data_IF_974072718629
#
_entry.id   IF_974072718629
#
_cell.length_a   1.000
_cell.length_b   1.000
_cell.length_c   1.000
_cell.angle_alpha   90.00
_cell.angle_beta   90.00
_cell.angle_gamma   90.00
#
_symmetry.space_group_name_H-M   'P 1'
#
loop_
_entity.id
_entity.type
_entity.pdbx_description
1 polymer ?
#
# COMPACT_ATOMS: atom_id res chain seq x y z
N UNK A 1 -8.42 -27.20 -1.41
CA UNK A 1 -8.87 -26.43 0.02
C UNK A 1 -9.74 -27.12 1.12
N UNK A 2 -10.33 -28.04 0.87
CA UNK A 2 -11.23 -28.93 1.70
C UNK A 2 -10.12 -30.19 2.35
N UNK A 3 -9.17 -30.60 1.88
CA UNK A 3 -7.88 -31.33 2.76
C UNK A 3 -7.26 -31.02 3.09
N UNK A 4 -6.87 -29.79 2.83
CA UNK A 4 -5.88 -28.74 4.23
C UNK A 4 -6.40 -27.99 5.17
N UNK A 5 -7.75 -27.76 5.13
CA UNK A 5 -8.51 -27.34 6.59
C UNK A 5 -9.10 -28.44 7.21
N UNK A 6 -9.05 -29.83 6.40
CA UNK A 6 -8.87 -30.90 7.66
C UNK A 6 -7.50 -31.63 8.40
N UNK A 7 -6.46 -30.45 7.79
CA UNK A 7 -5.13 -31.09 8.40
C UNK A 7 -5.16 -30.07 9.34
N UNK A 8 -5.07 -28.97 9.21
CA UNK A 8 -5.69 -27.68 10.54
C UNK A 8 -6.17 -28.14 11.40
N UNK A 9 -7.21 -28.80 10.67
CA UNK A 9 -8.07 -29.38 12.21
C UNK A 9 -7.37 -30.66 12.34
N UNK A 10 -6.92 -31.42 12.03
CA UNK A 10 -6.10 -32.66 12.69
C UNK A 10 -4.48 -32.08 13.55
N UNK A 11 -4.23 -31.05 13.06
CA UNK A 11 -2.92 -30.47 14.25
C UNK A 11 -3.40 -29.46 15.40
N UNK A 12 -4.70 -29.11 14.78
CA UNK A 12 -5.38 -28.42 15.83
C UNK A 12 -5.98 -29.39 17.00
N UNK A 13 -6.45 -31.08 16.53
CA UNK A 13 -7.09 -31.24 18.06
C UNK A 13 -5.68 -32.53 18.21
N UNK A 14 -5.01 -32.83 17.50
CA UNK A 14 -2.87 -32.74 18.02
C UNK A 14 -2.45 -32.69 19.10
N UNK A 15 -2.69 -30.99 19.64
CA UNK A 15 -1.71 -30.46 20.13
C UNK A 15 -2.78 -30.46 21.81
N UNK A 16 -3.98 -31.29 21.63
CA UNK A 16 -4.76 -31.72 23.03
C UNK A 16 -4.12 -32.42 24.21
N UNK A 17 -3.46 -33.64 23.43
CA UNK A 17 -3.00 -34.73 24.44
C UNK A 17 -1.72 -35.69 23.85
N UNK A 18 -0.40 -35.15 24.02
CA UNK A 18 0.60 -36.00 23.91
C UNK A 18 1.34 -36.22 25.24
N UNK A 19 1.28 -37.43 26.26
CA UNK A 19 1.87 -37.93 27.20
C UNK A 19 3.52 -38.21 26.80
N UNK A 20 4.75 -38.08 27.57
CA UNK A 20 6.38 -37.89 26.72
C UNK A 20 6.46 -39.69 27.23
N UNK A 21 6.71 -39.86 26.12
CA UNK A 21 7.34 -41.13 25.94
C UNK A 21 9.14 -40.76 25.51
N UNK A 22 9.81 -41.47 26.25
CA UNK A 22 11.16 -41.03 26.54
C UNK A 22 12.01 -41.92 25.22
N UNK A 23 12.97 -41.43 24.53
CA UNK A 23 14.31 -42.16 23.71
C UNK A 23 15.27 -40.75 23.88
N UNK A 24 16.45 -41.45 24.02
CA UNK A 24 17.71 -40.58 23.99
C UNK A 24 18.17 -40.71 22.74
N UNK A 25 18.92 -39.19 22.23
CA UNK A 25 19.90 -39.05 21.60
C UNK A 25 19.36 -38.73 19.75
N UNK A 26 19.45 -37.14 19.70
CA UNK A 26 20.17 -36.69 19.12
C UNK A 26 20.33 -35.19 19.31
N UNK A 27 21.43 -34.68 19.20
CA UNK A 27 21.44 -32.97 19.19
C UNK A 27 21.58 -32.68 18.04
N UNK A 28 20.44 -32.54 17.27
CA UNK A 28 19.81 -31.13 16.75
C UNK A 28 19.16 -30.14 17.58
N UNK A 29 19.30 -29.13 17.44
CA UNK A 29 18.70 -27.99 18.49
C UNK A 29 17.29 -28.22 18.55
N UNK A 30 16.47 -29.02 19.46
CA UNK A 30 15.46 -29.36 20.10
C UNK A 30 14.45 -27.83 19.49
N UNK A 31 14.68 -27.61 18.46
CA UNK A 31 13.18 -26.73 18.29
C UNK A 31 11.68 -26.89 19.20
N UNK A 32 11.56 -26.81 20.36
CA UNK A 32 11.08 -27.12 21.65
C UNK A 32 9.87 -27.31 20.63
N UNK A 33 9.09 -28.44 21.17
CA UNK A 33 6.88 -28.31 20.64
C UNK A 33 6.64 -27.40 21.30
N UNK A 34 5.63 -26.87 20.28
CA UNK A 34 4.88 -25.94 20.70
C UNK A 34 4.44 -26.36 21.94
N UNK A 35 3.85 -25.46 22.92
CA UNK A 35 2.74 -25.59 23.95
C UNK A 35 1.52 -24.57 23.65
N UNK A 36 0.69 -24.86 24.24
CA UNK A 36 -0.87 -24.28 24.16
C UNK A 36 -1.05 -23.74 25.82
N UNK A 37 -1.70 -22.67 26.18
CA UNK A 37 -1.80 -22.33 27.05
C UNK A 37 -3.34 -20.78 26.76
N UNK A 38 -3.88 -20.75 27.80
CA UNK A 38 -5.32 -19.97 27.66
C UNK A 38 -4.99 -18.52 28.47
N UNK A 39 -5.48 -17.87 28.08
CA UNK A 39 -5.79 -15.94 27.97
C UNK A 39 -7.48 -15.45 27.96
N UNK A 40 -7.85 -15.57 29.25
CA UNK A 40 -9.44 -15.70 28.88
C UNK A 40 -10.04 -16.59 27.74
N UNK A 41 -10.59 -16.09 26.70
CA UNK A 41 -11.58 -17.64 25.80
C UNK A 41 -10.33 -17.56 24.87
N UNK A 42 -9.18 -17.27 24.48
CA UNK A 42 -8.22 -17.29 23.85
C UNK A 42 -6.67 -18.28 24.29
N UNK A 43 -7.03 -19.08 23.53
CA UNK A 43 -6.02 -20.65 23.67
C UNK A 43 -4.92 -19.98 22.62
N UNK A 44 -3.58 -19.98 22.96
CA UNK A 44 -3.09 -19.17 22.77
C UNK A 44 -1.83 -21.02 22.36
N UNK A 45 -1.41 -21.08 21.27
CA UNK A 45 -0.03 -22.14 20.49
C UNK A 45 0.84 -21.48 20.06
N UNK A 46 2.33 -21.50 21.04
CA UNK A 46 3.46 -21.31 20.54
C UNK A 46 4.34 -21.81 21.09
N UNK A 47 5.27 -21.96 20.64
CA UNK A 47 6.89 -22.16 21.25
C UNK A 47 7.38 -21.42 21.98
N UNK A 48 8.55 -21.82 23.22
CA UNK A 48 8.62 -21.77 24.23
C UNK A 48 9.67 -20.39 23.83
N UNK A 49 10.40 -19.81 22.78
CA UNK A 49 10.83 -18.53 22.32
C UNK A 49 9.80 -17.22 22.62
N UNK A 50 8.84 -17.59 21.58
CA UNK A 50 7.77 -16.84 21.64
C UNK A 50 6.45 -16.61 22.55
N UNK A 51 6.71 -17.26 23.90
CA UNK A 51 5.66 -17.44 24.56
C UNK A 51 5.18 -16.29 25.35
N UNK A 52 6.17 -15.12 25.62
CA UNK A 52 5.99 -14.32 26.65
C UNK A 52 4.99 -12.71 25.29
N UNK A 53 5.17 -12.56 23.69
CA UNK A 53 4.61 -12.08 23.26
C UNK A 53 3.34 -13.29 22.83
N UNK A 54 3.32 -14.47 22.89
CA UNK A 54 1.84 -15.23 22.83
C UNK A 54 0.95 -14.89 23.48
N UNK A 55 1.55 -14.67 24.98
CA UNK A 55 0.57 -14.24 25.67
C UNK A 55 0.39 -12.74 25.89
N UNK A 56 1.03 -11.55 25.35
CA UNK A 56 1.11 -10.26 25.30
C UNK A 56 -0.62 -10.18 24.23
N UNK A 57 -0.04 -11.36 22.83
CA UNK A 57 -1.04 -11.29 21.65
C UNK A 57 -2.42 -11.79 22.08
N UNK A 58 -2.35 -12.75 22.93
CA UNK A 58 -3.36 -13.24 23.80
C UNK A 58 -4.34 -12.46 24.49
N UNK A 59 -3.64 -12.30 25.33
CA UNK A 59 -4.49 -10.86 26.21
C UNK A 59 -5.11 -9.90 25.33
N UNK A 60 -4.31 -9.02 24.42
CA UNK A 60 -5.09 -8.13 23.37
C UNK A 60 -6.37 -8.71 22.71
N UNK A 61 -6.43 -9.72 22.24
CA UNK A 61 -7.10 -10.59 21.44
C UNK A 61 -8.45 -10.67 22.26
N UNK A 62 -8.06 -11.28 23.58
CA UNK A 62 -9.49 -11.63 24.68
C UNK A 62 -9.99 -10.12 25.38
N UNK A 63 -9.11 -8.54 24.93
CA UNK A 63 -9.76 -7.45 24.90
C UNK A 63 -11.43 -7.66 24.44
N UNK A 64 -12.71 -6.70 24.44
CA UNK A 64 -13.40 -6.04 23.93
C UNK A 64 -12.39 -5.75 22.72
N UNK A 65 -13.30 -5.19 21.73
CA UNK A 65 -12.38 -4.66 20.70
C UNK A 65 -13.62 -3.45 19.38
N UNK A 66 -13.50 -2.44 19.43
CA UNK A 66 -13.72 -1.88 18.60
C UNK A 66 -13.87 -1.69 17.25
N UNK A 67 -14.69 -2.07 16.28
CA UNK A 67 -14.51 -2.40 15.29
C UNK A 67 -15.42 -1.63 13.92
N UNK A 68 -14.88 -0.89 13.20
CA UNK A 68 -15.78 0.58 12.95
C UNK A 68 -17.06 0.01 12.20
N UNK A 69 -18.57 0.33 12.68
CA UNK A 69 -19.58 0.06 12.26
C UNK A 69 -20.11 -1.17 12.24
N UNK A 70 -19.48 -1.88 13.21
CA UNK A 70 -19.74 -3.07 13.75
C UNK A 70 -20.20 -3.17 15.18
N UNK A 71 -21.39 -3.74 15.71
CA UNK A 71 -21.81 -3.13 16.86
C UNK A 71 -20.54 -4.38 17.77
N UNK A 72 -20.63 -3.86 19.09
CA UNK A 72 -19.47 -4.08 19.86
C UNK A 72 -20.08 -5.38 20.37
N UNK A 73 -18.79 -6.49 20.41
CA UNK A 73 -18.76 -8.41 20.44
C UNK A 73 -18.04 -8.20 21.42
N UNK A 74 -18.78 -9.11 21.93
CA UNK A 74 -17.56 -9.69 23.23
C UNK A 74 -16.58 -10.90 22.93
N UNK A 75 -15.79 -10.91 23.13
CA UNK A 75 -14.26 -11.97 22.43
C UNK A 75 -14.77 -13.32 22.86
N UNK A 76 -14.73 -14.07 21.16
CA UNK A 76 -15.71 -15.48 21.46
C UNK A 76 -13.78 -16.23 21.50
N UNK A 77 -14.49 -17.83 21.79
CA UNK A 77 -13.44 -18.37 21.99
C UNK A 77 -12.48 -18.84 20.41
N UNK A 78 -11.13 -18.19 20.46
CA UNK A 78 -10.45 -18.42 19.43
C UNK A 78 -9.08 -19.10 19.68
N UNK A 79 -8.52 -19.21 18.78
CA UNK A 79 -6.47 -19.92 18.61
C UNK A 79 -6.06 -19.25 18.20
N UNK A 80 -5.39 -18.56 18.39
CA UNK A 80 -3.98 -18.10 18.27
C UNK A 80 -2.65 -18.70 18.77
N UNK A 81 -2.10 -18.86 16.98
CA UNK A 81 -1.19 -19.93 16.85
C UNK A 81 -0.08 -18.74 16.59
N UNK A 82 0.95 -18.82 16.95
CA UNK A 82 2.27 -17.96 16.70
C UNK A 82 3.20 -18.76 16.84
N UNK A 83 3.58 -18.94 14.92
CA UNK A 83 5.09 -19.34 14.76
C UNK A 83 6.16 -18.33 14.44
N UNK A 84 6.99 -19.31 14.66
CA UNK A 84 8.59 -18.31 14.48
C UNK A 84 8.93 -17.58 13.56
N UNK A 85 8.20 -18.07 12.41
CA UNK A 85 8.65 -17.55 11.28
C UNK A 85 7.77 -17.61 9.95
N UNK A 86 8.07 -17.44 8.99
CA UNK A 86 6.79 -17.95 7.32
C UNK A 86 7.08 -19.34 7.19
N UNK A 87 8.37 -20.28 7.62
CA UNK A 87 9.08 -21.65 7.18
C UNK A 87 8.17 -22.42 7.75
N UNK A 88 7.77 -22.12 9.79
CA UNK A 88 6.86 -22.82 10.67
C UNK A 88 5.09 -22.71 9.77
N UNK A 89 4.88 -21.39 9.29
CA UNK A 89 3.81 -21.32 9.10
C UNK A 89 3.40 -22.22 7.56
N UNK A 90 4.16 -21.91 6.74
CA UNK A 90 4.18 -23.11 5.78
C UNK A 90 4.11 -24.83 5.80
N UNK A 91 5.38 -25.05 6.92
CA UNK A 91 4.86 -26.12 7.40
C UNK A 91 3.34 -26.68 8.12
N UNK A 92 3.22 -25.51 8.81
CA UNK A 92 1.48 -25.91 9.72
C UNK A 92 0.35 -25.76 8.61
N UNK A 93 0.28 -25.21 7.33
CA UNK A 93 -0.46 -24.80 6.55
C UNK A 93 -0.13 -26.19 5.07
N UNK A 94 0.62 -26.59 5.25
CA UNK A 94 1.63 -27.52 4.20
C UNK A 94 1.41 -26.64 2.34
N UNK A 95 1.99 -25.48 2.42
CA UNK A 95 2.15 -24.16 1.57
C UNK A 95 0.73 -24.03 0.86
N UNK A 96 -0.41 -24.16 2.03
CA UNK A 96 -1.77 -23.18 1.36
C UNK A 96 -1.68 -22.51 2.11
N UNK A 97 -1.00 -21.74 2.86
CA UNK A 97 -1.14 -20.31 3.25
C UNK A 97 -0.41 -19.50 2.09
N UNK A 98 -0.75 -18.38 1.85
CA UNK A 98 -0.50 -17.42 0.89
C UNK A 98 1.86 -17.24 1.61
N UNK A 99 1.93 -17.23 0.81
CA UNK A 99 3.99 -17.36 1.48
C UNK A 99 3.82 -16.27 1.55
N UNK A 100 3.43 -15.34 1.34
CA UNK A 100 3.85 -13.18 1.78
C UNK A 100 2.37 -12.57 2.87
N UNK A 101 1.77 -13.83 3.36
CA UNK A 101 0.56 -12.61 4.52
C UNK A 101 1.67 -12.87 5.83
N UNK A 102 1.79 -12.13 6.53
CA UNK A 102 2.03 -12.36 8.24
C UNK A 102 1.31 -12.46 9.14
N UNK A 103 0.38 -12.63 8.29
CA UNK A 103 -0.47 -13.57 9.31
C UNK A 103 -1.94 -14.16 8.36
N UNK A 104 -2.61 -15.14 8.79
CA UNK A 104 -3.93 -15.89 8.48
C UNK A 104 -4.93 -16.16 9.60
N UNK A 105 -6.08 -15.41 9.43
CA UNK A 105 -7.15 -15.77 9.83
C UNK A 105 -7.84 -16.87 9.29
N UNK A 106 -8.19 -18.05 9.48
CA UNK A 106 -9.43 -18.61 9.45
C UNK A 106 -11.03 -18.44 10.21
N UNK A 107 -11.82 -17.62 9.87
CA UNK A 107 -12.82 -17.09 10.82
C UNK A 107 -13.62 -18.31 10.78
N UNK A 108 -13.99 -19.33 9.85
CA UNK A 108 -15.34 -20.57 10.73
C UNK A 108 -14.50 -21.52 11.30
N UNK A 109 -12.84 -21.70 11.66
CA UNK A 109 -12.35 -22.57 12.83
C UNK A 109 -12.29 -21.67 13.68
N UNK A 110 -12.20 -20.23 13.79
CA UNK A 110 -11.52 -18.72 15.06
C UNK A 110 -10.23 -19.23 14.99
N UNK A 111 -9.48 -19.29 14.21
CA UNK A 111 -8.05 -19.84 14.52
C UNK A 111 -6.98 -18.27 13.71
N UNK A 112 -6.42 -17.84 14.73
CA UNK A 112 -5.21 -16.64 13.81
C UNK A 112 -3.89 -17.65 13.76
N UNK A 113 -3.64 -17.51 12.85
CA UNK A 113 -1.57 -18.00 12.95
C UNK A 113 -1.10 -16.38 12.63
N UNK A 114 -0.28 -16.16 13.35
CA UNK A 114 1.01 -15.08 13.49
C UNK A 114 2.30 -15.56 13.44
N UNK A 115 2.91 -14.57 12.63
CA UNK A 115 4.44 -14.54 12.43
C UNK A 115 5.33 -13.78 13.28
N UNK A 116 5.92 -14.37 14.44
CA UNK A 116 6.30 -14.05 15.15
C UNK A 116 7.77 -12.70 15.13
N UNK A 117 7.85 -13.10 13.80
CA UNK A 117 9.13 -12.35 13.27
C UNK A 117 8.71 -11.16 11.94
N UNK A 118 7.48 -11.10 12.33
CA UNK A 118 6.67 -9.57 11.83
C UNK A 118 6.85 -8.35 12.78
N UNK A 119 7.59 -7.87 12.45
CA UNK A 119 7.83 -6.05 13.58
C UNK A 119 6.38 -5.45 13.54
N UNK A 120 5.06 -5.65 12.92
CA UNK A 120 3.49 -5.34 13.16
C UNK A 120 2.68 -6.09 13.36
N UNK A 121 2.96 -7.20 14.19
CA UNK A 121 2.41 -8.43 14.72
C UNK A 121 1.01 -8.00 15.29
N UNK A 122 1.21 -6.71 16.17
CA UNK A 122 0.06 -6.40 17.11
C UNK A 122 -0.86 -5.91 15.82
N UNK A 123 -0.40 -4.99 14.77
CA UNK A 123 -1.40 -4.73 13.75
C UNK A 123 -1.81 -5.80 12.99
N UNK A 124 -1.22 -6.74 12.58
CA UNK A 124 -1.60 -8.14 11.82
C UNK A 124 -2.37 -8.88 13.00
N UNK A 125 -2.51 -8.89 14.36
CA UNK A 125 -3.44 -9.79 14.73
C UNK A 125 -4.49 -8.70 15.06
N UNK A 126 -4.83 -7.19 14.67
CA UNK A 126 -5.87 -6.58 15.16
C UNK A 126 -6.30 -6.55 13.12
N UNK A 127 -5.73 -6.80 12.43
CA UNK A 127 -6.40 -7.05 10.82
C UNK A 127 -6.99 -8.61 10.83
N UNK A 128 -6.53 -9.35 11.33
CA UNK A 128 -6.93 -10.90 11.48
C UNK A 128 -8.10 -10.76 12.49
N UNK A 129 -8.08 -10.22 13.71
CA UNK A 129 -9.31 -10.08 14.47
C UNK A 129 -10.41 -9.31 13.40
N UNK A 130 -10.27 -8.55 12.93
CA UNK A 130 -11.14 -7.93 11.89
C UNK A 130 -11.68 -8.44 11.20
N UNK A 131 -11.27 -9.27 10.30
CA UNK A 131 -11.75 -10.68 9.70
C UNK A 131 -12.92 -11.12 10.66
N UNK A 132 -12.44 -11.78 11.38
CA UNK A 132 -12.97 -12.66 12.13
C UNK A 132 -14.51 -11.71 12.89
N UNK A 133 -14.91 -10.20 13.24
CA UNK A 133 -15.71 -9.85 14.15
C UNK A 133 -16.26 -9.64 12.49
N UNK A 134 -16.39 -9.10 11.25
CA UNK A 134 -16.50 -9.32 10.07
C UNK A 134 -17.89 -10.48 9.92
N UNK A 135 -16.67 -11.47 9.56
CA UNK A 135 -17.88 -12.94 9.60
C UNK A 135 -18.29 -13.62 10.60
N UNK A 136 -18.26 -12.84 11.48
CA UNK A 136 -19.53 -13.45 12.68
C UNK A 136 -20.26 -12.25 12.81
N UNK A 137 -20.36 -10.99 12.04
CA UNK A 137 -21.40 -10.25 12.28
C UNK A 137 -22.11 -10.28 10.87
N UNK A 138 -21.44 -10.17 9.82
CA UNK A 138 -22.19 -10.68 8.31
C UNK A 138 -22.11 -11.99 7.87
N UNK A 139 -23.25 -12.76 7.56
CA UNK A 139 -23.37 -13.95 7.20
C UNK A 139 -23.41 -14.23 5.59
N UNK A 140 -23.72 -13.15 4.90
CA UNK A 140 -23.66 -13.41 3.48
C UNK A 140 -22.34 -13.05 3.02
N UNK A 141 -21.92 -12.95 1.72
CA UNK A 141 -20.56 -13.23 1.11
C UNK A 141 -20.52 -11.85 0.76
N UNK A 142 -19.34 -11.23 1.53
CA UNK A 142 -19.07 -10.13 0.45
C UNK A 142 -17.69 -10.42 -0.04
N UNK A 143 -17.46 -9.44 -0.94
CA UNK A 143 -15.99 -9.77 -1.83
C UNK A 143 -14.76 -9.40 -1.23
N UNK A 144 -14.07 -10.16 -1.78
CA UNK A 144 -12.73 -9.90 -1.08
C UNK A 144 -11.56 -8.69 -0.87
N UNK A 145 -11.58 -7.59 -1.93
CA UNK A 145 -11.45 -6.45 -1.44
C UNK A 145 -12.15 -5.60 -0.23
N UNK A 146 -13.71 -5.97 -0.19
CA UNK A 146 -14.23 -5.34 0.81
C UNK A 146 -14.32 -5.86 1.97
N UNK A 147 -13.93 -7.56 1.81
CA UNK A 147 -13.36 -7.79 3.86
C UNK A 147 -11.73 -7.75 3.58
N UNK A 148 -11.22 -7.72 2.81
CA UNK A 148 -9.47 -7.33 2.90
C UNK A 148 -9.28 -5.61 3.32
N UNK A 149 -10.22 -4.84 2.67
CA UNK A 149 -10.00 -3.05 2.67
C UNK A 149 -11.12 -3.02 4.05
N UNK A 150 -11.59 -3.84 4.96
CA UNK A 150 -12.25 -3.39 6.15
C UNK A 150 -11.00 -3.94 6.98
N UNK A 151 -10.62 -5.03 6.76
CA UNK A 151 -9.56 -5.41 8.00
C UNK A 151 -8.76 -5.02 8.00
N UNK A 152 -8.26 -3.92 6.72
CA UNK A 152 -6.94 -2.61 6.76
C UNK A 152 -7.35 -1.41 7.39
N UNK A 153 -8.30 -1.09 7.57
CA UNK A 153 -9.40 -0.20 7.57
C UNK A 153 -9.12 -0.12 9.52
N UNK A 154 -9.96 -1.36 9.69
CA UNK A 154 -9.55 -1.46 11.33
C UNK A 154 -8.73 -1.68 12.10
N UNK A 155 -7.72 -2.16 10.94
CA UNK A 155 -6.11 -2.11 12.05
C UNK A 155 -5.56 -0.83 11.82
N UNK A 156 -5.95 0.35 11.34
CA UNK A 156 -5.11 2.02 11.04
C UNK A 156 -3.69 1.80 10.09
N UNK A 157 -4.41 0.62 9.10
CA UNK A 157 -3.27 0.50 7.98
C UNK A 157 -2.96 1.79 7.26
N UNK A 158 -3.49 3.30 7.74
CA UNK A 158 -3.63 4.54 6.90
C UNK A 158 -1.94 4.72 6.11
N UNK A 159 -0.86 4.13 6.62
CA UNK A 159 0.40 4.65 6.37
C UNK A 159 0.90 3.78 4.97
N UNK A 160 -0.14 2.35 4.96
CA UNK A 160 -0.16 1.58 3.60
C UNK A 160 -0.48 2.22 2.53
N UNK A 161 -1.46 3.33 2.68
CA UNK A 161 -2.10 4.55 1.40
C UNK A 161 -0.93 5.25 1.16
N UNK A 162 0.44 5.42 1.67
CA UNK A 162 1.24 6.31 1.52
C UNK A 162 2.55 5.09 0.65
N UNK A 163 2.53 4.08 0.62
CA UNK A 163 3.01 3.18 -0.45
C UNK A 163 2.44 3.11 -1.77
N UNK A 164 0.80 3.33 -1.48
CA UNK A 164 0.25 3.30 -3.26
C UNK A 164 0.92 4.56 -3.97
N UNK A 165 1.48 5.57 -3.07
CA UNK A 165 2.41 6.99 -3.84
C UNK A 165 3.31 6.76 -4.30
N UNK A 166 4.14 5.62 -4.41
CA UNK A 166 5.68 4.55 -4.48
C UNK A 166 4.88 4.12 -5.83
N UNK A 167 3.96 2.84 -5.39
CA UNK A 167 3.80 1.91 -6.53
C UNK A 167 2.88 2.51 -7.56
N UNK A 168 2.11 3.54 -7.30
CA UNK A 168 1.96 4.06 -8.57
C UNK A 168 2.43 5.12 -9.20
N UNK A 169 3.63 5.73 -8.98
CA UNK A 169 4.90 6.37 -9.47
C UNK A 169 5.75 5.16 -10.77
N UNK A 170 5.48 3.89 -10.13
CA UNK A 170 6.07 2.83 -10.57
C UNK A 170 5.59 2.28 -11.58
N UNK A 171 4.02 1.75 -11.33
CA UNK A 171 3.02 1.57 -11.97
C UNK A 171 2.36 2.26 -13.30
N UNK A 172 2.76 1.86 -14.79
CA UNK A 172 2.37 2.73 -15.72
C UNK A 172 0.95 2.61 -16.14
N UNK A 173 0.09 3.65 -14.61
CA UNK A 173 -0.87 4.15 -15.35
C UNK A 173 -2.68 3.92 -15.30
N UNK A 174 -2.67 2.76 -14.58
CA UNK A 174 -4.13 2.41 -14.62
C UNK A 174 -4.20 2.06 -12.94
N UNK A 175 -5.40 2.45 -12.64
CA UNK A 175 -6.39 2.69 -11.30
C UNK A 175 -6.86 0.47 -12.12
N UNK A 176 -6.61 -0.46 -11.12
CA UNK A 176 -7.15 -1.63 -11.88
C UNK A 176 -8.93 -1.46 -11.71
N UNK A 177 -9.74 -1.99 -11.90
CA UNK A 177 -11.28 -2.34 -11.46
C UNK A 177 -11.33 -3.19 -10.32
N UNK A 178 -12.60 -3.30 -9.86
CA UNK A 178 -12.61 -4.02 -8.37
C UNK A 178 -12.74 -5.89 -9.26
N UNK A 179 -12.72 -6.05 -10.09
CA UNK A 179 -12.45 -7.15 -10.30
C UNK A 179 -10.82 -7.84 -10.69
N UNK A 180 -10.14 -7.08 -11.71
CA UNK A 180 -9.02 -7.10 -11.28
C UNK A 180 -7.88 -7.08 -10.25
N UNK A 181 -8.54 -5.77 -9.57
CA UNK A 181 -8.03 -5.85 -7.64
C UNK A 181 -8.30 -7.62 -7.05
N UNK A 182 -9.65 -7.70 -6.90
CA UNK A 182 -9.82 -9.50 -6.43
C UNK A 182 -8.56 -10.01 -6.99
N UNK A 183 -8.63 -10.38 -8.34
CA UNK A 183 -7.47 -11.11 -8.67
C UNK A 183 -6.23 -10.80 -7.81
N UNK A 184 -5.96 -9.48 -7.93
CA UNK A 184 -4.76 -8.92 -7.56
C UNK A 184 -4.26 -9.42 -5.97
N UNK A 185 -5.61 -9.34 -5.15
CA UNK A 185 -5.42 -9.74 -4.03
C UNK A 185 -5.11 -11.13 -3.51
N UNK A 186 -5.64 -12.08 -4.59
CA UNK A 186 -5.34 -13.45 -4.66
C UNK A 186 -3.80 -14.21 -5.17
N UNK A 187 -3.33 -12.95 -5.44
CA UNK A 187 -2.17 -12.74 -6.25
C UNK A 187 -0.82 -12.98 -5.96
N UNK A 188 0.42 -12.38 -6.48
CA UNK A 188 1.96 -12.80 -5.34
C UNK A 188 2.04 -11.89 -4.63
N UNK A 189 2.98 -11.44 -3.50
CA UNK A 189 3.60 -10.72 -2.49
C UNK A 189 4.34 -9.68 -3.38
N UNK A 190 4.66 -9.13 -4.50
CA UNK A 190 5.26 -8.03 -4.94
C UNK A 190 3.97 -7.34 -5.67
N UNK A 191 2.38 -7.47 -5.47
CA UNK A 191 1.26 -6.43 -5.94
C UNK A 191 0.48 -6.19 -4.62
N UNK A 192 0.94 -7.41 -3.68
CA UNK A 192 -0.01 -7.33 -2.75
C UNK A 192 -0.22 -6.21 -1.37
N UNK A 193 0.25 -5.41 -1.04
CA UNK A 193 0.60 -4.00 -0.57
C UNK A 193 0.04 -2.81 -1.41
N UNK A 194 -0.22 -2.99 -2.81
CA UNK A 194 -0.93 -2.24 -3.28
C UNK A 194 -2.39 -2.23 -3.30
N UNK A 195 -2.27 -3.71 -3.69
CA UNK A 195 -3.99 -4.60 -3.85
C UNK A 195 -4.58 -4.14 -2.33
N UNK A 196 -3.84 -4.12 -0.82
CA UNK A 196 -4.37 -4.03 0.06
C UNK A 196 -4.78 -2.62 0.32
N UNK A 197 -3.96 -1.73 0.10
CA UNK A 197 -4.06 -0.26 0.06
C UNK A 197 -5.06 0.15 -1.28
N UNK A 198 -4.77 -0.11 -2.11
CA UNK A 198 -6.93 0.23 -2.90
C UNK A 198 -7.94 -0.48 -2.68
N UNK A 199 -7.89 -1.83 -2.59
CA UNK A 199 -8.99 -2.63 -1.27
C UNK A 199 -9.35 -1.27 -0.24
N UNK A 200 -8.32 -1.00 0.81
CA UNK A 200 -9.03 -0.16 1.87
C UNK A 200 -9.14 1.12 1.43
N UNK A 201 -8.46 1.92 -0.07
CA UNK A 201 -9.42 2.82 -0.48
C UNK A 201 -10.79 3.19 -1.09
N UNK A 202 -11.12 1.75 -1.14
CA UNK A 202 -12.51 1.72 -1.88
C UNK A 202 -13.45 1.46 -0.34
N UNK A 203 -12.84 0.63 0.49
CA UNK A 203 -13.73 0.58 1.52
C UNK A 203 -14.11 2.09 2.45
N UNK A 204 -12.84 2.78 2.17
CA UNK A 204 -12.79 4.26 2.62
C UNK A 204 -13.95 5.11 1.91
N UNK A 205 -14.00 4.82 0.54
CA UNK A 205 -14.81 5.23 -0.24
C UNK A 205 -16.24 5.65 0.15
N UNK A 206 -16.87 3.77 0.23
CA UNK A 206 -18.30 3.81 0.81
C UNK A 206 -18.58 4.31 2.00
N UNK A 207 -17.49 4.44 2.93
CA UNK A 207 -17.73 5.01 4.16
C UNK A 207 -18.38 6.25 3.94
N UNK A 208 -17.45 7.33 3.00
CA UNK A 208 -17.43 8.63 2.95
C UNK A 208 -18.82 8.66 2.28
N UNK A 209 -19.04 7.74 1.21
CA UNK A 209 -20.96 8.12 0.64
C UNK A 209 -21.59 7.63 1.69
N UNK A 210 -21.94 6.71 2.40
CA UNK A 210 -22.62 6.63 3.41
C UNK A 210 -23.36 8.07 4.31
N UNK A 211 -24.58 8.19 4.07
CA UNK A 211 -24.67 9.22 4.43
C UNK A 211 -24.68 9.72 5.30
N UNK A 212 -24.31 8.96 6.45
CA UNK A 212 -23.89 9.22 8.43
C UNK A 212 -21.76 9.37 7.96
N UNK A 213 -21.18 9.47 6.37
CA UNK A 213 -19.92 9.28 6.71
C UNK A 213 -19.15 8.32 7.25
N UNK A 214 -20.12 6.93 7.55
CA UNK A 214 -19.23 5.96 8.33
C UNK A 214 -19.53 4.64 7.75
N UNK A 215 -19.44 3.22 7.86
CA UNK A 215 -20.07 2.24 7.28
C UNK A 215 -20.80 1.44 8.13
N UNK A 216 -21.39 2.19 9.10
CA UNK A 216 -22.73 1.35 10.15
C UNK A 216 -23.66 1.56 9.32
N UNK A 217 -24.37 2.21 8.30
CA UNK A 217 -25.31 1.83 7.04
C UNK A 217 -25.19 0.58 6.46
N UNK A 218 -24.25 0.62 6.02
CA UNK A 218 -24.11 -0.40 5.25
C UNK A 218 -23.97 -1.74 5.62
N UNK A 219 -23.23 -1.90 6.69
CA UNK A 219 -22.50 -3.01 7.70
C UNK A 219 -24.13 -3.15 8.20
N UNK A 220 -24.98 -2.44 9.06
CA UNK A 220 -26.37 -2.84 9.83
C UNK A 220 -27.73 -3.61 8.53
N UNK A 221 -27.06 -3.06 7.04
CA UNK A 221 -28.10 -3.72 6.35
C UNK A 221 -27.46 -5.36 6.11
N UNK A 222 -25.75 -5.44 5.82
CA UNK A 222 -25.32 -6.60 5.41
C UNK A 222 -25.36 -7.76 6.89
N UNK A 223 -25.43 -6.99 8.21
CA UNK A 223 -25.41 -8.06 9.07
C UNK A 223 -27.12 -8.30 9.52
N UNK A 224 -28.15 -7.90 8.28
CA UNK A 224 -29.44 -8.05 8.36
C UNK A 224 -29.84 -8.84 7.29
N UNK A 225 -28.86 -9.61 6.25
CA UNK A 225 -28.78 -10.49 5.21
C UNK A 225 -28.82 -9.78 4.28
N UNK A 226 -28.84 -8.37 3.49
CA UNK A 226 -28.86 -7.89 2.66
C UNK A 226 -27.80 -8.17 1.94
N UNK A 227 -27.73 -8.11 0.44
CA UNK A 227 -27.09 -8.85 -0.29
C UNK A 227 -26.46 -7.72 -0.93
N UNK A 228 -24.83 -8.04 -1.09
CA UNK A 228 -23.62 -6.68 -1.14
C UNK A 228 -24.31 -5.67 -1.90
N UNK A 229 -24.00 -6.08 -2.89
CA UNK A 229 -24.59 -4.67 -4.04
C UNK A 229 -26.21 -3.83 -4.00
N UNK A 230 -27.25 -4.59 -3.52
CA UNK A 230 -28.33 -4.18 -2.94
C UNK A 230 -27.84 -3.11 -1.79
N UNK A 231 -27.12 -3.96 -0.99
CA UNK A 231 -27.27 -2.46 0.34
C UNK A 231 -26.24 -1.36 0.32
N UNK A 232 -25.10 -1.73 -1.05
CA UNK A 232 -24.29 -0.30 -1.75
C UNK A 232 -24.87 0.72 -2.26
N UNK A 233 -26.31 -0.35 -2.99
CA UNK A 233 -27.09 0.90 -3.83
C UNK A 233 -28.17 1.46 -2.52
N UNK A 234 -27.95 0.73 -1.76
CA UNK A 234 -29.41 1.32 -0.72
C UNK A 234 -28.66 2.52 -0.16
N UNK A 235 -27.30 2.34 0.54
CA UNK A 235 -26.55 2.94 1.39
C UNK A 235 -25.95 4.53 0.54
N UNK A 236 -25.57 4.18 -0.89
CA UNK A 236 -24.88 5.09 -1.51
C UNK A 236 -25.73 5.87 -2.36
N UNK A 237 -26.64 4.82 -2.76
CA UNK A 237 -27.47 5.53 -4.01
C UNK A 237 -26.48 5.01 -5.23
N UNK A 238 -25.71 4.28 -5.34
CA UNK A 238 -24.59 4.00 -6.36
C UNK A 238 -24.86 2.28 -7.23
N UNK A 239 -24.99 2.29 -8.21
CA UNK A 239 -24.62 0.41 -8.13
C UNK A 239 -23.32 0.02 -8.27
N UNK A 240 -22.82 -1.11 -7.93
CA UNK A 240 -21.58 -0.96 -8.39
C UNK A 240 -20.84 -0.64 -9.33
N UNK A 241 -21.18 -0.74 -10.34
CA UNK A 241 -20.40 -0.49 -11.83
C UNK A 241 -20.35 1.31 -11.29
N UNK A 242 -21.01 1.85 -11.23
CA UNK A 242 -20.67 3.39 -10.72
C UNK A 242 -20.29 3.84 -9.18
N UNK A 243 -20.18 3.21 -8.75
CA UNK A 243 -19.28 3.11 -7.10
C UNK A 243 -17.41 2.71 -8.05
N UNK A 244 -17.56 2.03 -8.93
CA UNK A 244 -16.13 1.67 -8.97
C UNK A 244 -15.82 2.86 -9.58
N UNK A 245 -16.29 3.39 -10.98
CA UNK A 245 -16.18 4.27 -11.81
C UNK A 245 -15.78 5.77 -11.04
N UNK A 246 -16.79 6.02 -9.66
CA UNK A 246 -16.20 6.98 -9.29
C UNK A 246 -14.94 6.68 -8.36
N UNK A 247 -15.00 5.51 -7.50
CA UNK A 247 -13.84 5.11 -7.17
C UNK A 247 -12.45 5.60 -7.45
N UNK A 248 -12.65 4.87 -8.76
CA UNK A 248 -11.03 4.88 -9.87
C UNK A 248 -11.02 6.38 -10.08
N UNK A 249 -11.86 7.00 -10.52
CA UNK A 249 -11.62 8.49 -10.61
C UNK A 249 -11.18 9.32 -9.16
N UNK A 250 -11.08 8.82 -8.63
CA UNK A 250 -11.17 9.52 -7.18
C UNK A 250 -9.24 9.54 -6.71
N UNK A 251 -9.42 7.77 -7.20
CA UNK A 251 -7.83 7.54 -7.03
C UNK A 251 -7.17 7.99 -8.14
N UNK A 252 -7.31 8.16 -9.24
CA UNK A 252 -6.94 9.44 -10.56
C UNK A 252 -6.33 10.48 -10.07
N UNK A 253 -7.56 11.01 -9.44
CA UNK A 253 -7.35 12.58 -8.99
C UNK A 253 -6.71 12.88 -7.61
N UNK A 254 -6.47 11.96 -7.01
CA UNK A 254 -5.60 12.42 -5.64
C UNK A 254 -4.31 11.51 -5.58
N UNK A 255 -3.85 10.97 -7.04
CA UNK A 255 -2.66 10.18 -7.22
C UNK A 255 -1.75 10.93 -8.43
N UNK A 256 -2.43 11.46 -9.36
CA UNK A 256 -2.39 11.86 -10.58
C UNK A 256 -1.58 12.81 -10.62
N UNK A 257 -1.61 13.57 -9.84
CA UNK A 257 -0.78 14.93 -9.57
C UNK A 257 0.43 14.52 -8.98
N UNK A 258 0.94 13.20 -8.36
CA UNK A 258 1.77 12.67 -7.75
C UNK A 258 2.75 12.00 -8.69
N UNK A 259 2.27 10.87 -9.78
CA UNK A 259 2.68 10.49 -10.60
C UNK A 259 2.87 11.52 -11.89
N UNK A 260 2.28 12.67 -12.13
CA UNK A 260 3.10 13.82 -13.20
C UNK A 260 3.86 14.21 -12.89
N UNK A 261 3.83 14.67 -11.31
CA UNK A 261 5.29 15.24 -10.88
C UNK A 261 6.57 14.48 -11.46
N UNK A 262 6.01 12.93 -10.98
CA UNK A 262 7.38 11.86 -10.51
C UNK A 262 7.70 10.96 -12.22
N UNK A 263 6.60 11.55 -13.14
CA UNK A 263 7.14 11.21 -14.80
C UNK A 263 7.83 12.15 -15.17
N UNK A 264 8.32 13.10 -14.39
CA UNK A 264 9.34 14.52 -14.81
C UNK A 264 7.58 15.75 -16.03
N UNK A 265 6.71 15.48 -15.69
CA UNK A 265 6.06 16.75 -15.75
C UNK A 265 6.43 17.77 -15.19
N UNK A 266 6.92 18.15 -13.80
CA UNK A 266 7.52 18.97 -12.84
C UNK A 266 9.00 19.71 -13.38
N UNK A 267 9.61 19.02 -14.78
CA UNK A 267 10.28 19.64 -15.19
C UNK A 267 9.73 20.40 -16.97
N UNK A 268 9.09 19.69 -17.01
CA UNK A 268 8.25 20.16 -18.35
C UNK A 268 7.48 21.57 -17.88
N UNK A 269 7.05 21.98 -16.66
CA UNK A 269 6.64 22.76 -16.43
C UNK A 269 7.67 23.95 -16.18
N UNK A 270 8.82 23.12 -15.55
CA UNK A 270 9.90 24.46 -14.74
C UNK A 270 10.68 25.00 -16.22
N UNK A 271 10.70 23.63 -17.70
CA UNK A 271 11.18 24.65 -18.63
C UNK A 271 10.48 25.39 -19.17
N UNK A 272 8.64 25.44 -19.36
CA UNK A 272 8.21 26.08 -20.02
C UNK A 272 8.22 27.06 -19.05
N UNK A 273 8.61 27.66 -17.92
CA UNK A 273 8.02 28.70 -16.96
C UNK A 273 9.39 29.22 -17.14
N UNK A 274 10.77 28.44 -17.38
CA UNK A 274 11.83 29.10 -17.79
C UNK A 274 12.12 29.74 -19.17
N UNK A 275 11.37 29.01 -20.30
CA UNK A 275 11.70 29.69 -21.52
C UNK A 275 10.34 30.83 -21.52
N UNK A 276 9.19 30.81 -20.94
CA UNK A 276 8.66 32.12 -20.81
C UNK A 276 8.84 33.10 -20.08
N UNK A 277 9.71 33.11 -18.96
CA UNK A 277 10.67 34.18 -18.77
C UNK A 277 11.95 34.38 -19.55
N UNK A 278 12.77 33.52 -19.90
CA UNK A 278 13.46 34.22 -21.10
C UNK A 278 13.11 34.61 -22.28
N UNK A 279 11.76 34.07 -22.93
CA UNK A 279 11.30 35.01 -23.92
C UNK A 279 10.95 36.08 -23.61
N UNK A 280 9.70 36.45 -22.71
CA UNK A 280 10.00 37.88 -22.21
C UNK A 280 11.03 38.79 -21.86
N UNK A 281 12.42 38.38 -21.02
CA UNK A 281 13.21 39.42 -21.12
C UNK A 281 13.96 39.24 -22.51
N UNK A 282 14.16 38.29 -23.41
CA UNK A 282 14.48 38.20 -25.08
C UNK A 282 13.57 39.97 -25.44
N UNK A 283 12.43 39.91 -25.17
CA UNK A 283 11.30 40.58 -25.85
C UNK A 283 11.39 42.30 -25.27
N UNK A 284 11.48 41.97 -24.18
CA UNK A 284 12.22 43.32 -22.93
C UNK A 284 13.30 43.78 -23.58
N UNK A 285 14.61 42.98 -23.59
CA UNK A 285 15.77 43.90 -23.98
C UNK A 285 16.22 43.78 -25.51
N UNK A 286 15.18 43.46 -26.58
CA UNK A 286 14.97 43.60 -27.59
C UNK A 286 15.32 45.52 -28.18
N UNK A 287 14.50 46.17 -27.55
CA UNK A 287 15.11 47.31 -27.72
C UNK A 287 16.41 48.02 -27.46
N UNK A 288 16.98 47.76 -25.90
CA UNK A 288 18.35 47.54 -25.31
C UNK A 288 19.54 47.27 -26.53
N UNK A 289 19.13 45.78 -27.13
CA UNK A 289 20.42 45.71 -28.33
C UNK A 289 20.03 46.69 -28.85
N UNK A 290 19.39 46.70 -29.63
CA UNK A 290 19.32 47.85 -31.13
C UNK A 290 19.79 48.89 -30.76
N UNK A 291 19.84 49.32 -29.48
CA UNK A 291 20.96 50.77 -29.08
C UNK A 291 21.62 50.51 -29.19
N UNK A 292 22.89 49.14 -28.77
CA UNK A 292 23.99 48.64 -28.88
C UNK A 292 24.38 48.89 -30.47
N UNK A 293 23.68 48.32 -31.37
CA UNK A 293 24.40 48.24 -32.81
C UNK A 293 24.30 49.44 -33.33
N UNK A 294 23.84 50.90 -32.62
CA UNK A 294 24.13 52.51 -33.30
C UNK A 294 25.34 52.65 -32.83
N UNK A 295 26.42 51.80 -32.11
CA UNK A 295 27.08 52.88 -31.21
C UNK A 295 28.79 52.43 -31.61
N UNK A 296 29.40 51.78 -32.60
CA UNK A 296 30.79 51.41 -32.94
C UNK A 296 30.67 51.54 -34.45
N UNK A 297 30.81 52.78 -34.66
CA UNK A 297 31.79 53.48 -35.71
C UNK A 297 33.18 53.54 -35.10
N UNK A 298 34.39 52.50 -35.65
CA UNK A 298 35.37 52.48 -35.49
C UNK A 298 35.91 54.23 -36.93
N UNK A 299 36.41 54.77 -36.19
CA UNK A 299 36.86 56.17 -37.19
C UNK A 299 37.76 55.78 -37.54
N UNK A 300 38.55 55.59 -38.47
CA UNK A 300 39.89 55.74 -39.02
C UNK A 300 40.50 56.87 -38.95
N UNK A 301 41.53 56.36 -37.87
CA UNK A 301 42.50 57.46 -37.43
C UNK A 301 43.28 58.28 -38.64
N UNK A 302 42.16 59.46 -39.33
CA UNK A 302 42.74 60.08 -40.37
C UNK A 302 43.80 61.49 -39.79
N UNK A 303 45.12 61.76 -39.83
CA UNK A 303 45.44 62.75 -40.55
C UNK A 303 46.41 63.20 -39.51
N UNK A 304 47.84 62.67 -39.23
CA UNK A 304 48.77 63.43 -38.69
C UNK A 304 49.71 63.71 -39.80
N UNK A 305 50.27 65.31 -39.73
CA UNK A 305 50.20 66.07 -41.06
C UNK A 305 51.57 65.73 -41.77
N UNK A 306 51.31 66.54 -43.10
CA UNK A 306 52.60 66.48 -44.27
C UNK A 306 53.97 66.69 -43.93
N UNK A 307 54.89 66.28 -44.30
CA UNK A 307 56.40 66.83 -44.88
C UNK A 307 56.92 66.42 -46.22
N UNK A 308 56.58 66.64 -47.00
CA UNK A 308 57.51 67.18 -48.08
C UNK A 308 58.39 66.52 -49.02
N UNK A 309 57.98 66.39 -50.09
CA UNK A 309 58.94 66.81 -51.71
C UNK A 309 60.38 65.88 -51.34
N UNK A 310 59.72 65.27 -53.24
CA UNK A 310 61.32 65.29 -53.93
C UNK A 310 61.27 64.08 -54.87
N UNK A 311 60.96 64.58 -55.93
CA UNK A 311 61.80 64.48 -57.34
C UNK A 311 62.56 63.80 -57.84
N UNK A 312 61.56 62.85 -58.06
CA UNK A 312 62.22 62.48 -60.04
C UNK A 312 63.79 62.66 -59.85
N UNK A 313 64.62 61.43 -59.92
CA UNK A 313 65.41 61.18 -60.80
C UNK A 313 66.28 59.91 -62.00
N UNK A 314 65.66 60.24 -63.23
CA UNK A 314 66.59 59.20 -64.48
C UNK A 314 67.65 58.06 -64.43
N UNK A 315 67.38 56.79 -64.63
CA UNK A 315 68.45 56.14 -65.02
C UNK A 315 69.13 55.97 -66.15
N UNK A 316 70.21 57.30 -66.54
CA UNK A 316 71.27 56.69 -67.30
C UNK A 316 72.65 57.78 -67.52
N UNK A 317 73.69 57.77 -67.10
CA UNK A 317 74.77 58.38 -67.28
C UNK A 317 76.43 57.36 -67.05
N UNK A 318 76.90 56.87 -67.84
CA UNK A 318 77.68 56.07 -67.56
C UNK A 318 79.43 57.37 -68.44
N UNK A 319 80.25 57.75 -68.03
CA UNK A 319 81.49 58.45 -69.01
C UNK A 319 81.67 58.11 -70.32
#
# INVERSE_FOLDING_TARGET
MARALARVRALALALTLVPPLCHPHATAAQVSAPRSFSVGPVTAVAWPAQWRLARELAARAALPADYPGLPAVAPAPLRLILAPDGRAIDSLTSGAAPGWGAGIALPDERIILLRADDPEVTRTLRHELAHLALHRAVRIRVPLWFDEGYAATAAKEWERLGGLELNFAVARGAVPDLDALEGALRGSASTADAAYALATAAVSELARRNPTGTLVPLLSRLCAGDDFERAVLATTGLTMGQFEVVWRERIRRRYGLVVWIIAGGGWSALTLVLWALLRRRRAFDRPRRAALDQGWLIEPEDGGPEATGASELDPTHRP
#
